data_IF_835205320868
#
_entry.id   IF_835205320868
#
_cell.length_a   1.000
_cell.length_b   1.000
_cell.length_c   1.000
_cell.angle_alpha   90.00
_cell.angle_beta   90.00
_cell.angle_gamma   90.00
#
_symmetry.space_group_name_H-M   'P 1'
#
loop_
_entity.id
_entity.type
_entity.pdbx_description
1 polymer ?
#
# COMPACT_ATOMS: atom_id res chain seq x y z
N UNK A 1 -21.16 -1.86 9.29
CA UNK A 1 -20.75 -3.26 9.30
C UNK A 1 -19.33 -3.42 8.76
N UNK A 2 -18.38 -2.72 9.38
CA UNK A 2 -16.99 -2.79 8.94
C UNK A 2 -16.25 -3.90 9.67
N UNK A 3 -15.02 -4.18 9.24
CA UNK A 3 -14.21 -5.21 9.86
C UNK A 3 -13.60 -4.72 11.17
N UNK A 4 -12.76 -5.57 11.77
CA UNK A 4 -12.11 -5.22 13.03
C UNK A 4 -11.22 -3.99 12.87
N UNK A 5 -10.50 -3.93 11.75
CA UNK A 5 -9.60 -2.81 11.47
C UNK A 5 -10.26 -1.82 10.52
N UNK A 6 -9.65 -0.65 10.38
CA UNK A 6 -10.17 0.39 9.50
C UNK A 6 -9.28 0.57 8.27
N UNK A 7 -9.90 0.91 7.15
CA UNK A 7 -9.17 1.11 5.89
C UNK A 7 -9.04 2.60 5.58
N UNK A 8 -7.81 3.03 5.30
CA UNK A 8 -7.55 4.42 4.98
C UNK A 8 -6.77 4.56 3.67
N UNK A 9 -6.72 5.76 3.12
CA UNK A 9 -6.02 6.01 1.87
C UNK A 9 -4.57 5.56 1.97
N UNK A 10 -3.94 5.83 3.12
CA UNK A 10 -2.55 5.47 3.34
C UNK A 10 -2.39 3.95 3.36
N UNK A 11 -3.26 3.28 4.11
CA UNK A 11 -3.21 1.82 4.22
C UNK A 11 -1.79 1.34 4.47
N UNK A 12 -1.43 1.24 5.75
CA UNK A 12 -0.09 0.80 6.13
C UNK A 12 0.03 -0.72 6.02
N UNK A 13 0.73 -1.19 4.99
CA UNK A 13 0.91 -2.61 4.78
C UNK A 13 2.30 -2.90 4.19
N UNK A 14 2.63 -4.18 4.08
CA UNK A 14 3.92 -4.59 3.55
C UNK A 14 3.73 -5.44 2.28
N UNK A 15 4.49 -5.12 1.25
CA UNK A 15 4.41 -5.84 -0.02
C UNK A 15 5.73 -6.56 -0.32
N UNK A 16 5.63 -7.84 -0.66
CA UNK A 16 6.80 -8.64 -0.97
C UNK A 16 7.12 -8.59 -2.47
N UNK A 17 8.34 -8.18 -2.79
CA UNK A 17 8.77 -8.08 -4.18
C UNK A 17 9.45 -9.37 -4.64
N UNK A 18 10.00 -10.11 -3.68
CA UNK A 18 10.68 -11.35 -4.01
C UNK A 18 10.89 -12.24 -2.79
N UNK A 19 12.09 -12.17 -2.21
CA UNK A 19 12.42 -12.96 -1.04
C UNK A 19 13.05 -12.09 0.05
N UNK A 20 13.91 -11.16 -0.36
CA UNK A 20 14.57 -10.28 0.58
C UNK A 20 14.33 -8.82 0.21
N UNK A 21 13.36 -8.58 -0.67
CA UNK A 21 13.03 -7.23 -1.11
C UNK A 21 11.55 -6.95 -0.94
N UNK A 22 11.23 -5.92 -0.16
CA UNK A 22 9.84 -5.55 0.08
C UNK A 22 9.64 -4.04 -0.10
N UNK A 23 8.42 -3.65 -0.45
CA UNK A 23 8.10 -2.24 -0.66
C UNK A 23 6.74 -1.90 -0.05
N UNK A 24 6.58 -0.63 0.37
CA UNK A 24 5.33 -0.16 0.97
C UNK A 24 4.20 -0.06 -0.04
N UNK A 25 2.99 -0.43 0.38
CA UNK A 25 1.83 -0.38 -0.50
C UNK A 25 0.70 0.42 0.14
N UNK A 26 0.10 1.31 -0.63
CA UNK A 26 -1.00 2.14 -0.14
C UNK A 26 -2.21 2.04 -1.07
N UNK A 27 -3.37 1.77 -0.50
CA UNK A 27 -4.60 1.66 -1.28
C UNK A 27 -5.30 3.01 -1.39
N UNK A 28 -5.50 3.47 -2.63
CA UNK A 28 -6.16 4.74 -2.87
C UNK A 28 -7.68 4.58 -2.85
N UNK A 29 -8.14 3.34 -2.72
CA UNK A 29 -9.58 3.06 -2.69
C UNK A 29 -10.22 3.44 -4.02
N UNK A 30 -9.65 2.95 -5.12
CA UNK A 30 -10.17 3.23 -6.45
C UNK A 30 -10.64 1.95 -7.14
N UNK A 31 -11.93 1.85 -7.38
CA UNK A 31 -12.49 0.68 -8.03
C UNK A 31 -12.19 0.69 -9.53
N UNK A 32 -12.38 -0.47 -10.17
CA UNK A 32 -12.12 -0.57 -11.59
C UNK A 32 -13.37 -0.92 -12.39
N UNK A 33 -14.52 -0.42 -11.93
CA UNK A 33 -15.78 -0.68 -12.61
C UNK A 33 -16.76 0.47 -12.41
N UNK A 34 -17.33 0.57 -11.22
CA UNK A 34 -18.28 1.63 -10.91
C UNK A 34 -18.74 1.53 -9.46
N UNK A 35 -17.85 1.08 -8.59
CA UNK A 35 -18.18 0.95 -7.18
C UNK A 35 -18.70 -0.43 -6.83
N UNK A 36 -18.03 -1.45 -7.34
CA UNK A 36 -18.44 -2.84 -7.08
C UNK A 36 -17.70 -3.40 -5.87
N UNK A 37 -16.80 -2.60 -5.31
CA UNK A 37 -16.02 -3.02 -4.14
C UNK A 37 -16.85 -2.86 -2.86
N UNK A 38 -18.05 -2.32 -3.00
CA UNK A 38 -18.91 -2.12 -1.84
C UNK A 38 -19.81 -3.31 -1.58
N UNK A 39 -19.74 -4.30 -2.45
CA UNK A 39 -20.56 -5.50 -2.32
C UNK A 39 -19.70 -6.76 -2.33
N UNK A 40 -19.22 -7.13 -3.52
CA UNK A 40 -18.39 -8.33 -3.66
C UNK A 40 -18.00 -8.54 -5.12
N UNK A 41 -16.77 -8.97 -5.35
CA UNK A 41 -16.26 -9.21 -6.69
C UNK A 41 -17.13 -10.24 -7.42
N UNK A 42 -17.87 -11.03 -6.65
CA UNK A 42 -18.74 -12.06 -7.23
C UNK A 42 -19.76 -11.43 -8.17
N UNK A 43 -20.19 -10.22 -7.85
CA UNK A 43 -21.17 -9.52 -8.67
C UNK A 43 -20.67 -9.34 -10.09
N UNK A 44 -19.71 -8.44 -10.27
CA UNK A 44 -19.16 -8.19 -11.59
C UNK A 44 -17.66 -8.35 -11.64
N UNK A 45 -16.93 -7.28 -11.35
CA UNK A 45 -15.48 -7.30 -11.36
C UNK A 45 -14.90 -6.19 -10.49
N UNK A 46 -15.24 -6.21 -9.21
CA UNK A 46 -14.75 -5.20 -8.27
C UNK A 46 -13.25 -5.30 -8.10
N UNK A 47 -12.52 -4.36 -8.69
CA UNK A 47 -11.07 -4.34 -8.60
C UNK A 47 -10.57 -3.06 -7.95
N UNK A 48 -9.78 -3.20 -6.89
CA UNK A 48 -9.24 -2.05 -6.18
C UNK A 48 -7.82 -1.73 -6.65
N UNK A 49 -7.67 -0.59 -7.32
CA UNK A 49 -6.37 -0.17 -7.82
C UNK A 49 -5.60 0.61 -6.76
N UNK A 50 -4.38 0.15 -6.46
CA UNK A 50 -3.54 0.81 -5.48
C UNK A 50 -2.25 1.33 -6.10
N UNK A 51 -1.74 2.42 -5.57
CA UNK A 51 -0.51 3.03 -6.07
C UNK A 51 0.40 3.44 -4.93
N UNK A 52 1.52 2.75 -4.79
CA UNK A 52 2.49 3.04 -3.74
C UNK A 52 3.15 4.40 -3.97
N UNK A 53 4.19 4.69 -3.18
CA UNK A 53 4.91 5.95 -3.30
C UNK A 53 6.23 5.75 -4.03
N UNK A 54 6.68 6.80 -4.73
CA UNK A 54 7.94 6.77 -5.48
C UNK A 54 9.16 6.74 -4.57
N UNK A 55 10.16 5.95 -4.96
CA UNK A 55 11.37 5.84 -4.16
C UNK A 55 12.48 6.74 -4.68
N UNK A 56 13.70 6.24 -4.62
CA UNK A 56 14.86 6.99 -5.08
C UNK A 56 15.26 6.58 -6.50
N UNK A 57 15.07 5.31 -6.81
CA UNK A 57 15.41 4.80 -8.14
C UNK A 57 14.19 4.17 -8.80
N UNK A 58 13.32 3.56 -8.00
CA UNK A 58 12.12 2.91 -8.52
C UNK A 58 10.91 3.82 -8.35
N UNK A 59 10.00 3.76 -9.31
CA UNK A 59 8.79 4.57 -9.28
C UNK A 59 7.58 3.73 -8.91
N UNK A 60 6.59 4.35 -8.28
CA UNK A 60 5.37 3.66 -7.88
C UNK A 60 4.56 3.22 -9.09
N UNK A 61 4.02 2.01 -9.02
CA UNK A 61 3.22 1.47 -10.11
C UNK A 61 1.75 1.37 -9.73
N UNK A 62 0.89 1.18 -10.72
CA UNK A 62 -0.55 1.08 -10.50
C UNK A 62 -1.08 -0.25 -10.99
N UNK A 63 -1.71 -1.01 -10.10
CA UNK A 63 -2.27 -2.31 -10.45
C UNK A 63 -3.64 -2.50 -9.82
N UNK A 64 -4.56 -3.06 -10.59
CA UNK A 64 -5.93 -3.30 -10.10
C UNK A 64 -6.10 -4.75 -9.66
N UNK A 65 -6.48 -4.94 -8.40
CA UNK A 65 -6.69 -6.28 -7.86
C UNK A 65 -7.78 -6.28 -6.79
N UNK A 66 -8.36 -7.44 -6.54
CA UNK A 66 -9.41 -7.57 -5.55
C UNK A 66 -8.94 -7.08 -4.18
N UNK A 67 -7.65 -7.26 -3.91
CA UNK A 67 -7.07 -6.83 -2.64
C UNK A 67 -5.58 -7.16 -2.60
N UNK A 68 -5.21 -8.32 -3.12
CA UNK A 68 -3.82 -8.75 -3.14
C UNK A 68 -3.28 -8.93 -1.72
N UNK A 69 -4.19 -9.13 -0.78
CA UNK A 69 -3.82 -9.32 0.62
C UNK A 69 -2.99 -10.59 0.80
N UNK A 70 -3.13 -11.51 -0.15
CA UNK A 70 -2.40 -12.77 -0.09
C UNK A 70 -0.93 -12.57 -0.48
N UNK A 71 -0.61 -11.36 -0.91
CA UNK A 71 0.75 -11.03 -1.33
C UNK A 71 1.36 -9.97 -0.42
N UNK A 72 0.49 -9.21 0.25
CA UNK A 72 0.94 -8.15 1.15
C UNK A 72 0.42 -8.38 2.57
N UNK A 73 1.27 -8.14 3.55
CA UNK A 73 0.90 -8.32 4.95
C UNK A 73 0.40 -7.02 5.56
N UNK A 74 -0.08 -7.08 6.79
CA UNK A 74 -0.59 -5.92 7.49
C UNK A 74 0.30 -5.55 8.67
N UNK A 75 1.35 -4.78 8.39
CA UNK A 75 2.29 -4.35 9.43
C UNK A 75 3.23 -3.28 8.90
N UNK A 76 4.22 -2.91 9.72
CA UNK A 76 5.19 -1.89 9.34
C UNK A 76 6.59 -2.49 9.22
N UNK A 77 7.46 -1.81 8.46
CA UNK A 77 8.84 -2.25 8.25
C UNK A 77 9.68 -2.11 9.50
N UNK A 78 10.80 -2.84 9.54
CA UNK A 78 11.70 -2.80 10.69
C UNK A 78 12.77 -1.73 10.50
N UNK A 79 12.90 -1.25 9.27
CA UNK A 79 13.90 -0.23 8.96
C UNK A 79 15.31 -0.79 9.06
N UNK A 80 15.80 -0.94 10.28
CA UNK A 80 17.14 -1.47 10.52
C UNK A 80 17.28 -2.87 9.93
N UNK A 81 16.22 -3.66 10.05
CA UNK A 81 16.23 -5.03 9.53
C UNK A 81 16.14 -5.03 8.01
N UNK A 82 15.78 -3.88 7.44
CA UNK A 82 15.66 -3.75 5.99
C UNK A 82 16.88 -3.04 5.40
N UNK A 83 17.64 -2.38 6.27
CA UNK A 83 18.83 -1.66 5.84
C UNK A 83 19.98 -2.62 5.54
N UNK A 84 20.59 -2.46 4.37
CA UNK A 84 21.70 -3.33 3.97
C UNK A 84 22.49 -2.69 2.83
N UNK A 85 21.82 -2.46 1.70
CA UNK A 85 22.46 -1.87 0.54
C UNK A 85 21.48 -1.70 -0.60
N UNK A 86 20.22 -1.46 -0.27
CA UNK A 86 19.17 -1.29 -1.26
C UNK A 86 18.75 0.18 -1.36
N UNK A 87 19.18 0.84 -2.43
CA UNK A 87 18.85 2.25 -2.64
C UNK A 87 17.34 2.45 -2.65
N UNK A 88 16.64 1.60 -3.39
CA UNK A 88 15.19 1.70 -3.49
C UNK A 88 14.53 1.41 -2.14
N UNK A 89 15.03 0.38 -1.45
CA UNK A 89 14.50 0.01 -0.15
C UNK A 89 14.62 1.16 0.85
N UNK A 90 15.70 1.93 0.72
CA UNK A 90 15.94 3.07 1.60
C UNK A 90 14.79 4.07 1.52
N UNK A 91 14.46 4.47 0.29
CA UNK A 91 13.38 5.43 0.07
C UNK A 91 12.03 4.85 0.49
N UNK A 92 11.84 3.56 0.20
CA UNK A 92 10.60 2.88 0.55
C UNK A 92 10.37 2.88 2.06
N UNK A 93 11.46 2.69 2.81
CA UNK A 93 11.37 2.67 4.27
C UNK A 93 10.84 3.99 4.81
N UNK A 94 11.23 5.08 4.18
CA UNK A 94 10.78 6.41 4.60
C UNK A 94 9.28 6.57 4.36
N UNK A 95 8.83 6.20 3.17
CA UNK A 95 7.42 6.31 2.83
C UNK A 95 6.55 5.50 3.80
N UNK A 96 6.81 4.21 3.89
CA UNK A 96 6.07 3.33 4.78
C UNK A 96 5.94 3.95 6.17
N UNK A 97 6.98 4.67 6.59
CA UNK A 97 6.99 5.30 7.90
C UNK A 97 6.03 6.48 7.94
N UNK A 98 6.04 7.28 6.88
CA UNK A 98 5.17 8.45 6.79
C UNK A 98 3.71 8.03 6.65
N UNK A 99 3.49 6.92 5.96
CA UNK A 99 2.13 6.41 5.74
C UNK A 99 1.68 5.55 6.92
N UNK A 100 0.90 6.15 7.81
CA UNK A 100 0.40 5.45 8.99
C UNK A 100 -1.07 5.76 9.23
N UNK A 101 -1.89 5.57 8.21
CA UNK A 101 -3.32 5.84 8.30
C UNK A 101 -3.57 7.25 8.83
N UNK A 102 -2.63 8.15 8.55
CA UNK A 102 -2.76 9.54 8.99
C UNK A 102 -1.73 10.42 8.29
N UNK A 103 -1.51 10.15 7.01
CA UNK A 103 -0.55 10.92 6.23
C UNK A 103 -1.18 12.22 5.72
N UNK A 104 -0.40 13.30 5.76
CA UNK A 104 -0.88 14.60 5.30
C UNK A 104 -2.09 15.06 6.11
N UNK A 105 -2.17 14.58 7.35
CA UNK A 105 -3.28 14.95 8.23
C UNK A 105 -2.80 15.86 9.36
N UNK A 106 -1.65 15.53 9.94
CA UNK A 106 -1.07 16.32 11.02
C UNK A 106 -0.23 17.46 10.47
N UNK A 107 0.73 17.11 9.61
CA UNK A 107 1.61 18.11 9.02
C UNK A 107 0.94 18.80 7.83
N UNK A 108 1.33 20.05 7.59
CA UNK A 108 0.76 20.82 6.49
C UNK A 108 1.37 20.39 5.16
N UNK A 109 0.55 20.44 4.10
CA UNK A 109 0.99 20.06 2.75
C UNK A 109 1.97 21.08 2.16
N UNK A 110 2.28 20.91 0.87
CA UNK A 110 3.20 21.80 0.19
C UNK A 110 2.54 23.14 -0.11
#
# INVERSE_FOLDING_TARGET
>A
MLQERVFHINDRVWLKTGANTWWPAKVTSVTGVEGVDGRSSETGTSTVTVLTYPGTQNKATYKNVDSHSSAITFFEPSSEKAVTANEDLLQAIRNAEEDKESNALRFEPTLEHHHHHH
#
